data_IF_936787668953
#
_entry.id   IF_936787668953
#
_cell.length_a   1.000
_cell.length_b   1.000
_cell.length_c   1.000
_cell.angle_alpha   90.00
_cell.angle_beta   90.00
_cell.angle_gamma   90.00
#
_symmetry.space_group_name_H-M   'P 1'
#
loop_
_entity.id
_entity.type
_entity.pdbx_description
1 polymer ?
2 polymer ?
3 non-polymer ?
4 non-polymer ?
5 water ?
#
# COMPACT_ATOMS: atom_id res chain seq x y z
N UNK A 1 10.46 -6.71 8.16
CA UNK A 1 10.08 -7.91 7.41
C UNK A 1 10.85 -9.11 7.94
N UNK A 2 10.11 -10.17 8.29
CA UNK A 2 10.66 -11.42 8.81
C UNK A 2 10.59 -12.51 7.70
N UNK A 3 11.72 -13.14 7.40
CA UNK A 3 11.82 -14.23 6.43
C UNK A 3 11.71 -13.86 4.96
N UNK A 4 11.96 -12.61 4.64
CA UNK A 4 11.90 -12.12 3.26
C UNK A 4 13.30 -11.97 2.66
N UNK A 5 13.45 -11.06 1.70
CA UNK A 5 14.74 -10.87 1.04
C UNK A 5 14.92 -9.41 0.76
N UNK A 6 16.16 -9.00 0.44
CA UNK A 6 16.40 -7.61 0.06
C UNK A 6 15.66 -7.36 -1.24
N UNK A 7 14.92 -6.24 -1.30
CA UNK A 7 14.23 -5.84 -2.51
C UNK A 7 15.35 -5.28 -3.39
N UNK A 8 15.64 -5.88 -4.56
CA UNK A 8 16.68 -5.29 -5.41
C UNK A 8 16.36 -3.81 -5.66
N UNK A 9 17.37 -2.96 -5.54
CA UNK A 9 17.22 -1.50 -5.70
C UNK A 9 16.39 -1.13 -6.95
N UNK A 10 15.33 -0.36 -6.72
CA UNK A 10 14.39 0.12 -7.74
C UNK A 10 13.26 -0.84 -8.04
N UNK A 11 13.18 -2.01 -7.36
CA UNK A 11 12.09 -2.95 -7.63
C UNK A 11 10.82 -2.74 -6.79
N UNK A 12 10.86 -1.84 -5.81
CA UNK A 12 9.67 -1.46 -5.00
C UNK A 12 9.68 0.08 -5.09
N UNK A 13 9.57 0.66 -6.31
CA UNK A 13 9.77 2.10 -6.47
C UNK A 13 8.70 3.01 -5.87
N UNK A 14 7.58 2.44 -5.39
CA UNK A 14 6.51 3.18 -4.74
C UNK A 14 6.71 3.16 -3.20
N UNK A 15 7.68 2.40 -2.70
CA UNK A 15 7.92 2.33 -1.25
C UNK A 15 8.33 3.69 -0.74
N UNK A 16 7.71 4.09 0.38
CA UNK A 16 8.03 5.39 1.02
C UNK A 16 8.62 5.07 2.40
N UNK A 17 9.54 5.89 2.88
CA UNK A 17 10.03 5.80 4.25
C UNK A 17 9.55 7.11 4.93
N UNK A 18 8.85 6.99 6.03
CA UNK A 18 8.43 8.15 6.82
C UNK A 18 9.38 8.36 7.99
N UNK A 19 9.85 9.60 8.13
CA UNK A 19 10.80 10.03 9.15
C UNK A 19 10.21 11.11 10.02
N UNK A 20 10.52 11.10 11.32
CA UNK A 20 10.10 12.14 12.23
C UNK A 20 11.35 12.59 12.97
N UNK A 21 11.82 13.82 12.72
CA UNK A 21 13.08 14.31 13.31
C UNK A 21 14.27 13.47 12.81
N UNK A 22 14.16 12.95 11.59
CA UNK A 22 15.21 12.15 10.96
C UNK A 22 15.23 10.69 11.34
N UNK A 23 14.38 10.28 12.27
CA UNK A 23 14.27 8.92 12.76
C UNK A 23 13.16 8.17 12.02
N UNK A 24 13.40 6.90 11.71
CA UNK A 24 12.48 5.99 11.07
C UNK A 24 11.18 5.92 11.84
N UNK A 25 10.06 6.21 11.17
CA UNK A 25 8.73 6.14 11.80
C UNK A 25 7.92 4.95 11.26
N UNK A 26 7.68 4.91 9.95
CA UNK A 26 6.79 3.94 9.32
C UNK A 26 7.11 3.92 7.84
N UNK A 27 6.43 3.03 7.14
CA UNK A 27 6.48 3.00 5.69
C UNK A 27 5.26 3.70 5.16
N UNK A 28 5.16 3.75 3.84
CA UNK A 28 4.05 4.34 3.13
C UNK A 28 4.08 3.88 1.69
N UNK A 29 3.08 4.28 0.91
CA UNK A 29 3.05 3.91 -0.53
C UNK A 29 2.71 5.15 -1.34
N UNK A 30 3.55 5.47 -2.33
CA UNK A 30 3.29 6.57 -3.24
C UNK A 30 2.19 6.10 -4.21
N UNK A 31 1.11 6.93 -4.37
CA UNK A 31 0.04 6.53 -5.30
C UNK A 31 -0.09 7.50 -6.50
N UNK A 32 0.60 8.63 -6.45
CA UNK A 32 0.78 9.59 -7.53
C UNK A 32 1.91 10.53 -7.06
N UNK A 33 2.20 11.62 -7.75
CA UNK A 33 3.33 12.46 -7.41
C UNK A 33 3.22 13.26 -6.12
N UNK A 34 2.03 13.38 -5.51
CA UNK A 34 1.94 14.18 -4.28
C UNK A 34 1.25 13.45 -3.12
N UNK A 35 0.68 12.28 -3.35
CA UNK A 35 -0.08 11.56 -2.34
C UNK A 35 0.53 10.24 -1.93
N UNK A 36 0.56 10.00 -0.61
CA UNK A 36 1.12 8.78 0.01
C UNK A 36 0.07 8.16 0.90
N UNK A 37 -0.12 6.85 0.81
CA UNK A 37 -1.03 6.21 1.73
C UNK A 37 -0.20 5.49 2.80
N UNK A 38 -0.57 5.68 4.07
CA UNK A 38 0.14 5.02 5.16
C UNK A 38 -0.88 4.49 6.18
N UNK A 39 -0.44 4.20 7.42
CA UNK A 39 -1.34 3.70 8.46
C UNK A 39 -1.62 4.78 9.43
N UNK A 40 -2.90 4.93 9.83
CA UNK A 40 -3.28 5.95 10.81
C UNK A 40 -2.50 5.84 12.11
N UNK A 41 -2.24 4.58 12.60
CA UNK A 41 -1.61 4.36 13.90
C UNK A 41 -0.21 4.94 14.00
N UNK A 42 0.47 5.15 12.89
CA UNK A 42 1.81 5.73 12.85
C UNK A 42 1.80 7.15 13.36
N UNK A 43 0.63 7.81 13.37
CA UNK A 43 0.60 9.22 13.78
C UNK A 43 0.05 9.45 15.19
N UNK A 44 -0.19 8.38 15.95
CA UNK A 44 -0.73 8.43 17.32
C UNK A 44 0.16 9.20 18.30
N UNK A 45 1.48 9.19 18.11
CA UNK A 45 2.39 9.81 19.08
C UNK A 45 3.12 11.05 18.57
N UNK A 46 2.75 11.56 17.39
CA UNK A 46 3.41 12.74 16.83
C UNK A 46 2.96 14.02 17.56
N UNK A 47 3.94 14.86 17.92
CA UNK A 47 3.75 16.20 18.49
C UNK A 47 4.49 17.17 17.57
N UNK A 48 5.56 16.62 16.96
CA UNK A 48 6.53 17.21 16.03
C UNK A 48 5.98 17.13 14.57
N UNK A 49 4.72 17.55 14.32
CA UNK A 49 4.04 17.47 13.02
C UNK A 49 4.77 18.17 11.88
N UNK A 50 5.54 19.21 12.18
CA UNK A 50 6.29 20.03 11.23
C UNK A 50 7.59 19.37 10.72
N UNK A 51 8.06 18.30 11.42
CA UNK A 51 9.29 17.57 11.09
C UNK A 51 9.01 16.14 10.55
N UNK A 52 7.84 15.95 9.93
CA UNK A 52 7.46 14.68 9.32
C UNK A 52 7.91 14.75 7.87
N UNK A 53 8.77 13.83 7.46
CA UNK A 53 9.37 13.80 6.13
C UNK A 53 9.07 12.48 5.45
N UNK A 54 8.79 12.50 4.14
CA UNK A 54 8.60 11.27 3.36
C UNK A 54 9.80 11.18 2.43
N UNK A 55 10.41 10.01 2.38
CA UNK A 55 11.54 9.77 1.49
C UNK A 55 11.12 8.76 0.44
N UNK A 56 11.30 9.13 -0.86
CA UNK A 56 11.02 8.28 -2.00
C UNK A 56 12.37 7.89 -2.61
N UNK A 57 12.41 6.81 -3.38
CA UNK A 57 13.63 6.30 -4.00
C UNK A 57 14.68 5.81 -3.01
N UNK A 58 14.26 5.56 -1.77
CA UNK A 58 15.19 5.04 -0.75
C UNK A 58 15.42 3.55 -0.96
N UNK A 59 16.61 3.04 -0.58
CA UNK A 59 16.94 1.63 -0.67
C UNK A 59 17.80 1.24 0.53
N UNK A 60 19.02 1.81 0.64
CA UNK A 60 19.97 1.51 1.70
C UNK A 60 20.07 2.71 2.61
N UNK A 61 19.70 2.56 3.90
CA UNK A 61 19.67 3.67 4.88
C UNK A 61 21.04 4.18 5.29
N UNK A 62 22.08 3.44 4.98
CA UNK A 62 23.42 3.82 5.41
C UNK A 62 24.14 4.73 4.44
N UNK A 63 23.63 4.84 3.20
CA UNK A 63 24.31 5.58 2.14
C UNK A 63 23.34 6.42 1.37
N UNK A 64 23.77 7.61 0.96
CA UNK A 64 23.01 8.47 0.08
C UNK A 64 23.55 8.19 -1.33
N UNK A 65 22.72 7.69 -2.25
CA UNK A 65 23.21 7.40 -3.61
C UNK A 65 22.71 8.40 -4.68
N UNK A 66 21.91 9.38 -4.28
CA UNK A 66 21.40 10.40 -5.18
C UNK A 66 20.02 10.16 -5.75
N UNK A 67 19.47 8.96 -5.59
CA UNK A 67 18.11 8.63 -6.08
C UNK A 67 17.01 8.97 -5.07
N UNK A 68 17.39 9.29 -3.83
CA UNK A 68 16.45 9.59 -2.76
C UNK A 68 15.87 10.94 -2.98
N UNK A 69 14.58 11.09 -2.71
CA UNK A 69 13.95 12.41 -2.77
C UNK A 69 13.20 12.54 -1.47
N UNK A 70 13.40 13.63 -0.76
CA UNK A 70 12.72 13.93 0.49
C UNK A 70 11.71 15.03 0.32
N UNK A 71 10.54 14.87 0.94
CA UNK A 71 9.50 15.89 0.91
C UNK A 71 8.91 16.04 2.30
N UNK A 72 8.56 17.25 2.65
CA UNK A 72 7.90 17.51 3.92
C UNK A 72 6.49 17.05 3.73
N UNK A 73 5.88 16.52 4.78
CA UNK A 73 4.47 16.09 4.71
C UNK A 73 3.65 17.30 5.12
N UNK A 74 2.87 17.83 4.20
CA UNK A 74 2.03 19.02 4.44
C UNK A 74 0.75 18.71 5.17
N UNK A 75 0.18 17.51 4.96
CA UNK A 75 -1.08 17.14 5.62
C UNK A 75 -1.17 15.66 5.83
N UNK A 76 -1.82 15.22 6.95
CA UNK A 76 -2.05 13.82 7.28
C UNK A 76 -3.54 13.75 7.49
N UNK A 77 -4.21 12.98 6.65
CA UNK A 77 -5.68 12.86 6.69
C UNK A 77 -6.02 11.49 7.20
N UNK A 78 -6.81 11.44 8.26
CA UNK A 78 -7.21 10.20 8.90
C UNK A 78 -8.76 10.08 8.91
N UNK A 79 -9.34 8.88 8.70
CA UNK A 79 -10.81 8.78 8.73
C UNK A 79 -11.36 9.07 10.12
N UNK A 80 -12.54 9.66 10.19
CA UNK A 80 -13.21 9.97 11.47
C UNK A 80 -13.42 8.75 12.31
N UNK A 81 -13.61 7.58 11.66
CA UNK A 81 -13.87 6.30 12.34
C UNK A 81 -12.64 5.71 13.04
N UNK A 82 -11.43 6.19 12.72
CA UNK A 82 -10.20 5.71 13.35
C UNK A 82 -10.15 6.22 14.80
N UNK A 83 -9.90 5.32 15.75
CA UNK A 83 -9.76 5.68 17.15
C UNK A 83 -8.27 5.48 17.58
N UNK A 84 -7.56 6.52 18.04
CA UNK A 84 -6.15 6.32 18.44
C UNK A 84 -5.97 5.22 19.48
N UNK A 85 -4.91 4.45 19.33
CA UNK A 85 -4.62 3.32 20.20
C UNK A 85 -5.31 2.04 19.79
N UNK A 86 -6.13 2.08 18.72
CA UNK A 86 -6.81 0.90 18.17
C UNK A 86 -6.23 0.60 16.78
N UNK A 87 -6.70 -0.54 16.21
CA UNK A 87 -6.24 -1.14 14.95
C UNK A 87 -7.21 -0.99 13.75
N UNK A 88 -8.47 -0.65 14.01
CA UNK A 88 -9.52 -0.57 12.99
C UNK A 88 -9.45 0.72 12.22
N UNK A 89 -9.82 0.73 10.92
CA UNK A 89 -9.77 1.90 10.02
C UNK A 89 -8.33 2.46 9.98
N UNK A 90 -7.35 1.57 9.90
CA UNK A 90 -5.94 1.92 10.00
C UNK A 90 -5.35 2.40 8.66
N UNK A 91 -5.70 3.63 8.28
CA UNK A 91 -5.26 4.23 7.02
C UNK A 91 -5.10 5.73 7.21
N UNK A 92 -4.14 6.30 6.50
CA UNK A 92 -3.90 7.74 6.50
C UNK A 92 -3.53 8.11 5.09
N UNK A 93 -3.93 9.27 4.66
CA UNK A 93 -3.60 9.83 3.35
C UNK A 93 -2.77 11.08 3.56
N UNK A 94 -1.55 11.09 3.02
CA UNK A 94 -0.57 12.16 3.22
C UNK A 94 -0.34 12.95 1.97
N UNK A 95 -0.39 14.28 2.11
CA UNK A 95 -0.11 15.18 0.99
C UNK A 95 1.29 15.71 1.18
N UNK A 96 2.09 15.61 0.13
CA UNK A 96 3.45 16.08 0.21
C UNK A 96 3.46 17.58 -0.07
N UNK A 97 4.44 18.30 0.49
CA UNK A 97 4.55 19.75 0.34
C UNK A 97 4.73 20.10 -1.16
N UNK A 98 5.53 19.30 -1.86
CA UNK A 98 5.74 19.46 -3.30
C UNK A 98 5.84 18.11 -3.95
N UNK A 99 5.43 17.95 -5.23
CA UNK A 99 5.52 16.60 -5.84
C UNK A 99 6.92 16.05 -5.86
N UNK A 100 7.01 14.70 -5.84
CA UNK A 100 8.26 14.00 -6.11
C UNK A 100 8.37 13.97 -7.60
N UNK A 101 9.60 13.86 -8.12
CA UNK A 101 9.86 13.77 -9.54
C UNK A 101 9.94 12.26 -9.90
N UNK A 102 9.12 11.80 -10.84
CA UNK A 102 9.16 10.39 -11.22
C UNK A 102 10.42 10.06 -11.96
N UNK A 103 11.06 8.96 -11.58
CA UNK A 103 12.33 8.51 -12.17
C UNK A 103 12.25 6.99 -12.20
N UNK A 104 13.31 6.31 -12.67
CA UNK A 104 13.33 4.84 -12.62
C UNK A 104 13.20 4.34 -11.18
N UNK A 105 13.54 5.19 -10.18
CA UNK A 105 13.57 4.78 -8.79
C UNK A 105 12.39 5.28 -7.97
N UNK A 106 11.57 6.17 -8.55
CA UNK A 106 10.41 6.75 -7.87
C UNK A 106 9.21 6.63 -8.83
N UNK A 107 8.31 5.69 -8.54
CA UNK A 107 7.12 5.42 -9.37
C UNK A 107 5.91 5.16 -8.47
N UNK A 108 4.71 5.68 -8.79
CA UNK A 108 3.55 5.36 -7.94
C UNK A 108 2.99 3.98 -8.17
N UNK A 109 2.33 3.44 -7.16
CA UNK A 109 1.63 2.17 -7.25
C UNK A 109 0.22 2.60 -7.62
N UNK A 110 -0.46 1.81 -8.45
CA UNK A 110 -1.79 2.16 -8.91
C UNK A 110 -2.82 1.98 -7.78
N UNK A 111 -3.61 3.02 -7.52
CA UNK A 111 -4.67 2.84 -6.51
C UNK A 111 -5.82 2.32 -7.43
N UNK A 112 -6.30 1.09 -7.24
CA UNK A 112 -7.32 0.55 -8.17
C UNK A 112 -8.70 1.12 -7.94
N UNK A 113 -9.65 0.81 -8.85
CA UNK A 113 -11.06 1.13 -8.65
C UNK A 113 -11.61 0.12 -7.65
N UNK A 114 -12.65 0.52 -6.91
CA UNK A 114 -13.21 -0.36 -5.86
C UNK A 114 -13.68 -1.72 -6.37
N UNK A 115 -14.59 -1.73 -7.36
CA UNK A 115 -15.16 -2.95 -7.91
C UNK A 115 -14.06 -3.87 -8.49
N UNK A 116 -13.14 -3.33 -9.28
CA UNK A 116 -12.02 -4.11 -9.80
C UNK A 116 -11.22 -4.75 -8.64
N UNK A 117 -10.98 -3.97 -7.57
CA UNK A 117 -10.24 -4.47 -6.41
C UNK A 117 -10.98 -5.59 -5.66
N UNK A 118 -12.27 -5.42 -5.45
CA UNK A 118 -13.12 -6.39 -4.75
C UNK A 118 -13.39 -7.63 -5.58
N UNK A 119 -13.67 -7.48 -6.89
CA UNK A 119 -14.00 -8.67 -7.66
C UNK A 119 -12.83 -9.33 -8.36
N UNK A 120 -11.70 -8.64 -8.56
CA UNK A 120 -10.57 -9.27 -9.24
C UNK A 120 -9.34 -9.37 -8.33
N UNK A 121 -8.84 -8.21 -7.84
CA UNK A 121 -7.60 -8.18 -7.03
C UNK A 121 -7.66 -9.01 -5.76
N UNK A 122 -8.82 -8.99 -5.10
CA UNK A 122 -9.01 -9.73 -3.84
C UNK A 122 -8.81 -11.26 -3.99
N UNK A 123 -8.81 -11.76 -5.24
CA UNK A 123 -8.66 -13.19 -5.55
C UNK A 123 -7.29 -13.53 -6.11
N UNK A 124 -6.39 -12.54 -6.20
CA UNK A 124 -5.00 -12.80 -6.58
C UNK A 124 -4.39 -13.31 -5.26
N UNK A 125 -3.89 -14.56 -5.28
CA UNK A 125 -3.41 -15.24 -4.08
C UNK A 125 -2.28 -14.53 -3.37
N UNK A 126 -1.14 -14.33 -4.09
CA UNK A 126 0.05 -13.74 -3.51
C UNK A 126 0.20 -12.27 -3.81
N UNK A 127 0.75 -11.52 -2.82
CA UNK A 127 1.06 -10.10 -2.97
C UNK A 127 2.36 -9.79 -2.25
N UNK A 128 3.01 -8.67 -2.58
CA UNK A 128 4.28 -8.30 -1.95
C UNK A 128 4.10 -7.29 -0.84
N UNK A 129 4.76 -7.54 0.29
CA UNK A 129 4.77 -6.66 1.45
C UNK A 129 6.23 -6.26 1.64
N UNK A 130 6.47 -4.99 1.98
CA UNK A 130 7.84 -4.50 2.06
C UNK A 130 8.05 -3.45 3.13
N UNK A 131 9.31 -3.32 3.54
CA UNK A 131 9.67 -2.31 4.52
C UNK A 131 11.05 -2.47 5.12
N UNK A 132 11.43 -1.47 5.92
CA UNK A 132 12.72 -1.44 6.63
C UNK A 132 12.49 -1.78 8.12
N UNK A 133 11.41 -2.49 8.41
CA UNK A 133 11.05 -2.89 9.75
C UNK A 133 11.92 -3.99 10.31
N UNK A 134 11.56 -4.44 11.51
CA UNK A 134 12.31 -5.47 12.24
C UNK A 134 12.45 -6.72 11.43
N UNK A 135 13.68 -7.27 11.39
CA UNK A 135 13.97 -8.52 10.68
C UNK A 135 13.53 -9.74 11.47
N UNK A 136 13.29 -9.56 12.79
CA UNK A 136 12.85 -10.58 13.74
C UNK A 136 11.99 -9.91 14.77
N UNK A 137 11.07 -10.69 15.39
CA UNK A 137 10.28 -10.19 16.53
C UNK A 137 11.33 -9.87 17.64
N UNK A 138 11.30 -8.66 18.20
CA UNK A 138 12.25 -8.18 19.22
C UNK A 138 13.70 -8.04 18.68
N UNK A 139 13.80 -7.84 17.36
CA UNK A 139 15.10 -7.70 16.70
C UNK A 139 15.35 -6.34 16.08
N UNK A 140 16.52 -6.20 15.48
CA UNK A 140 16.97 -4.97 14.83
C UNK A 140 16.19 -4.77 13.50
N UNK A 141 16.06 -3.51 13.10
CA UNK A 141 15.42 -3.13 11.84
C UNK A 141 16.46 -3.30 10.71
N UNK A 142 15.98 -3.33 9.44
CA UNK A 142 16.79 -3.54 8.25
C UNK A 142 17.43 -2.28 7.74
N UNK A 143 18.68 -2.39 7.23
CA UNK A 143 19.33 -1.25 6.60
C UNK A 143 18.93 -1.16 5.11
N UNK A 144 18.64 -2.31 4.50
CA UNK A 144 18.20 -2.35 3.08
C UNK A 144 16.73 -2.74 3.03
N UNK A 145 15.99 -2.17 2.09
CA UNK A 145 14.58 -2.46 1.95
C UNK A 145 14.37 -3.94 1.72
N UNK A 146 13.44 -4.54 2.49
CA UNK A 146 13.10 -5.93 2.42
C UNK A 146 11.73 -6.12 1.82
N UNK A 147 11.51 -7.28 1.21
CA UNK A 147 10.27 -7.64 0.53
C UNK A 147 9.93 -9.07 0.83
N UNK A 148 8.64 -9.36 0.87
CA UNK A 148 8.10 -10.66 1.17
C UNK A 148 6.82 -10.91 0.40
N UNK A 149 6.72 -12.09 -0.21
CA UNK A 149 5.54 -12.54 -0.93
C UNK A 149 4.64 -13.26 0.06
N UNK A 150 3.38 -12.83 0.19
CA UNK A 150 2.43 -13.41 1.15
C UNK A 150 1.12 -13.81 0.50
N UNK A 151 0.53 -14.99 0.86
CA UNK A 151 -0.79 -15.32 0.34
C UNK A 151 -1.90 -14.72 1.20
N UNK A 152 -2.99 -14.29 0.56
CA UNK A 152 -4.15 -13.72 1.23
C UNK A 152 -5.09 -14.84 1.64
N UNK A 153 -5.76 -14.65 2.79
CA UNK A 153 -6.70 -15.59 3.36
C UNK A 153 -8.08 -14.98 3.48
N UNK A 154 -9.14 -15.83 3.40
CA UNK A 154 -10.51 -15.38 3.65
C UNK A 154 -10.58 -15.22 5.18
N UNK A 155 -11.25 -14.17 5.68
CA UNK A 155 -11.27 -13.83 7.11
C UNK A 155 -11.76 -15.01 8.00
N UNK A 156 -12.76 -15.80 7.54
CA UNK A 156 -13.27 -16.96 8.27
C UNK A 156 -12.13 -17.98 8.46
N UNK A 157 -11.40 -18.28 7.36
CA UNK A 157 -10.25 -19.18 7.36
C UNK A 157 -9.17 -18.66 8.33
N UNK A 158 -8.90 -17.33 8.32
CA UNK A 158 -7.92 -16.70 9.22
C UNK A 158 -8.36 -16.85 10.67
N UNK A 159 -9.65 -16.61 10.97
CA UNK A 159 -10.21 -16.69 12.32
C UNK A 159 -10.20 -18.10 12.90
N UNK A 160 -10.63 -19.11 12.11
CA UNK A 160 -10.63 -20.50 12.58
C UNK A 160 -9.20 -21.04 12.79
N UNK A 161 -8.26 -20.60 11.93
CA UNK A 161 -6.85 -20.98 11.95
C UNK A 161 -6.05 -20.25 12.99
N UNK A 162 -6.40 -18.98 13.26
CA UNK A 162 -5.71 -18.14 14.23
C UNK A 162 -6.29 -18.40 15.61
N UNK A 163 -5.69 -19.44 16.27
CA UNK A 163 -5.92 -20.05 17.57
C UNK A 163 -6.70 -19.22 18.56
N UNK A 164 -7.50 -19.93 19.37
CA UNK A 164 -8.29 -19.34 20.46
C UNK A 164 -7.37 -18.84 21.61
N UNK A 165 -6.76 -17.68 21.36
CA UNK A 165 -5.81 -16.95 22.18
C UNK A 165 -6.58 -15.76 22.80
N UNK A 166 -6.65 -15.72 24.14
CA UNK A 166 -7.33 -14.69 24.93
C UNK A 166 -7.07 -13.27 24.47
N UNK A 167 -8.16 -12.47 24.33
CA UNK A 167 -8.20 -11.09 23.85
C UNK A 167 -7.78 -10.96 22.36
N UNK A 168 -7.85 -12.11 21.56
CA UNK A 168 -7.56 -12.18 20.10
C UNK A 168 -8.56 -11.23 19.46
N UNK A 169 -8.09 -10.06 18.96
CA UNK A 169 -9.05 -9.07 18.51
C UNK A 169 -9.82 -9.48 17.27
N UNK A 170 -10.90 -8.74 17.02
CA UNK A 170 -11.77 -8.94 15.88
C UNK A 170 -11.06 -8.50 14.60
N UNK A 171 -11.24 -9.28 13.54
CA UNK A 171 -10.75 -8.97 12.21
C UNK A 171 -12.01 -8.45 11.51
N UNK A 172 -12.09 -7.13 11.34
CA UNK A 172 -13.23 -6.43 10.78
C UNK A 172 -13.24 -6.48 9.24
N UNK A 173 -14.31 -5.92 8.65
CA UNK A 173 -14.47 -5.83 7.20
C UNK A 173 -13.48 -4.82 6.60
N UNK A 174 -12.80 -4.03 7.47
CA UNK A 174 -11.81 -3.04 7.06
C UNK A 174 -10.40 -3.60 7.13
N UNK A 175 -10.29 -4.94 7.27
CA UNK A 175 -9.02 -5.65 7.38
C UNK A 175 -9.07 -6.94 6.57
N UNK A 176 -7.90 -7.54 6.36
CA UNK A 176 -7.75 -8.88 5.81
C UNK A 176 -6.46 -9.47 6.34
N UNK A 177 -6.39 -10.80 6.35
CA UNK A 177 -5.23 -11.55 6.79
C UNK A 177 -4.41 -11.98 5.60
N UNK A 178 -3.09 -12.00 5.79
CA UNK A 178 -2.18 -12.50 4.76
C UNK A 178 -0.92 -12.97 5.44
N UNK A 179 -0.34 -14.01 4.91
CA UNK A 179 0.90 -14.51 5.46
C UNK A 179 0.91 -15.99 5.70
N UNK A 180 1.63 -16.39 6.74
CA UNK A 180 1.87 -17.78 7.09
C UNK A 180 1.71 -17.98 8.60
N UNK A 181 1.09 -19.10 8.99
CA UNK A 181 0.88 -19.45 10.39
C UNK A 181 1.99 -20.36 10.95
N UNK A 182 3.01 -20.68 10.15
CA UNK A 182 4.10 -21.57 10.59
C UNK A 182 5.30 -20.86 11.28
N UNK A 183 5.18 -19.56 11.57
CA UNK A 183 6.21 -18.79 12.25
C UNK A 183 7.46 -18.43 11.46
N UNK A 184 7.38 -18.49 10.13
CA UNK A 184 8.54 -18.21 9.29
C UNK A 184 8.59 -16.85 8.64
N UNK A 185 7.45 -16.37 8.15
CA UNK A 185 7.42 -15.16 7.31
C UNK A 185 6.29 -14.23 7.67
N UNK A 186 6.59 -12.92 7.78
CA UNK A 186 5.56 -11.94 8.12
C UNK A 186 6.12 -10.56 7.98
N UNK A 187 5.25 -9.53 8.04
CA UNK A 187 5.75 -8.17 8.13
C UNK A 187 5.92 -7.94 9.68
N UNK A 188 6.54 -6.84 10.10
CA UNK A 188 6.77 -6.65 11.54
C UNK A 188 6.70 -5.18 11.93
N UNK A 189 7.03 -4.82 13.20
CA UNK A 189 7.06 -3.41 13.61
C UNK A 189 8.08 -2.69 12.74
N UNK A 190 7.78 -1.44 12.41
CA UNK A 190 8.61 -0.64 11.52
C UNK A 190 8.19 -0.74 10.09
N UNK A 191 7.44 -1.82 9.72
CA UNK A 191 6.89 -1.99 8.36
C UNK A 191 5.49 -1.33 8.25
N UNK A 192 4.83 -1.04 9.40
CA UNK A 192 3.48 -0.45 9.43
C UNK A 192 3.38 0.69 8.46
N UNK A 193 2.28 0.76 7.73
CA UNK A 193 2.04 1.82 6.76
C UNK A 193 2.48 1.46 5.37
N UNK A 194 3.35 0.45 5.26
CA UNK A 194 3.92 0.04 4.00
C UNK A 194 2.93 -0.68 3.09
N UNK A 195 3.31 -0.88 1.82
CA UNK A 195 2.36 -1.50 0.87
C UNK A 195 2.25 -3.02 0.91
N UNK A 196 1.05 -3.50 0.59
CA UNK A 196 0.69 -4.85 0.25
C UNK A 196 0.19 -4.62 -1.19
N UNK A 197 1.05 -4.93 -2.13
CA UNK A 197 0.95 -4.70 -3.57
C UNK A 197 0.60 -5.98 -4.33
N UNK A 198 -0.42 -5.90 -5.21
CA UNK A 198 -0.91 -7.06 -5.93
C UNK A 198 -0.72 -6.89 -7.43
N UNK A 199 -0.16 -7.92 -8.07
CA UNK A 199 0.05 -7.93 -9.52
C UNK A 199 -1.18 -8.45 -10.28
N UNK A 200 -1.59 -7.73 -11.33
CA UNK A 200 -2.67 -8.24 -12.18
C UNK A 200 -2.39 -7.78 -13.59
N UNK A 201 -2.20 -8.75 -14.49
CA UNK A 201 -1.96 -8.56 -15.91
C UNK A 201 -0.92 -7.48 -16.22
N UNK A 202 0.25 -7.63 -15.62
CA UNK A 202 1.39 -6.77 -15.90
C UNK A 202 1.49 -5.46 -15.14
N UNK A 203 0.52 -5.17 -14.24
CA UNK A 203 0.48 -3.94 -13.43
C UNK A 203 0.28 -4.23 -11.96
N UNK A 204 0.92 -3.43 -11.06
CA UNK A 204 0.79 -3.58 -9.61
C UNK A 204 -0.17 -2.57 -9.04
N UNK A 205 -0.95 -3.01 -8.06
CA UNK A 205 -2.01 -2.22 -7.43
C UNK A 205 -1.93 -2.27 -5.90
N UNK A 206 -2.43 -1.21 -5.26
CA UNK A 206 -2.47 -1.14 -3.81
C UNK A 206 -3.69 -1.83 -3.30
N UNK A 207 -3.54 -2.95 -2.58
CA UNK A 207 -4.66 -3.67 -1.98
C UNK A 207 -4.62 -3.69 -0.44
N UNK A 208 -3.47 -3.49 0.16
CA UNK A 208 -3.39 -3.50 1.62
C UNK A 208 -2.36 -2.54 2.18
N UNK A 209 -2.42 -2.29 3.51
CA UNK A 209 -1.47 -1.49 4.27
C UNK A 209 -1.03 -2.33 5.46
N UNK A 210 0.28 -2.48 5.69
CA UNK A 210 0.80 -3.18 6.88
C UNK A 210 0.18 -2.50 8.09
N UNK A 211 -0.58 -3.25 8.88
CA UNK A 211 -1.31 -2.63 9.97
C UNK A 211 -0.99 -3.23 11.34
N UNK A 212 -1.33 -4.52 11.55
CA UNK A 212 -1.08 -5.17 12.86
C UNK A 212 -0.96 -6.70 12.77
N UNK A 213 -0.90 -7.34 13.92
CA UNK A 213 -0.80 -8.79 14.10
C UNK A 213 -0.44 -9.11 15.53
N UNK A 214 -0.47 -10.38 15.92
CA UNK A 214 -0.07 -10.79 17.29
C UNK A 214 1.40 -11.17 17.19
N UNK A 215 2.28 -10.23 17.55
CA UNK A 215 3.72 -10.40 17.40
C UNK A 215 4.09 -10.41 15.93
N UNK A 216 5.29 -10.95 15.59
CA UNK A 216 5.74 -11.09 14.20
C UNK A 216 6.11 -12.50 13.94
N UNK A 217 5.51 -13.08 12.87
CA UNK A 217 5.73 -14.47 12.46
C UNK A 217 5.53 -15.41 13.69
N UNK A 218 4.40 -15.23 14.40
CA UNK A 218 4.04 -16.06 15.55
C UNK A 218 3.21 -17.23 15.02
N UNK A 219 3.50 -18.44 15.53
CA UNK A 219 2.81 -19.68 15.16
C UNK A 219 1.31 -19.57 15.38
N UNK A 220 0.56 -19.95 14.37
CA UNK A 220 -0.89 -19.90 14.37
C UNK A 220 -1.47 -18.55 14.03
N UNK A 221 -0.62 -17.53 13.75
CA UNK A 221 -1.10 -16.18 13.46
C UNK A 221 -0.64 -15.65 12.12
N UNK A 222 -1.42 -14.69 11.57
CA UNK A 222 -1.13 -14.08 10.27
C UNK A 222 -0.99 -12.57 10.44
N UNK A 223 -0.36 -11.92 9.47
CA UNK A 223 -0.30 -10.46 9.42
C UNK A 223 -1.70 -9.93 9.09
N UNK A 224 -2.08 -8.77 9.65
CA UNK A 224 -3.38 -8.14 9.39
C UNK A 224 -3.12 -6.83 8.65
N UNK A 225 -3.83 -6.65 7.54
CA UNK A 225 -3.63 -5.54 6.61
C UNK A 225 -4.90 -4.72 6.45
N UNK A 226 -4.79 -3.40 6.30
CA UNK A 226 -5.97 -2.56 6.07
C UNK A 226 -6.52 -2.92 4.70
N UNK A 227 -7.83 -3.14 4.60
CA UNK A 227 -8.44 -3.48 3.33
C UNK A 227 -8.70 -2.17 2.58
N UNK A 228 -7.73 -1.77 1.76
CA UNK A 228 -7.73 -0.50 0.99
C UNK A 228 -8.98 -0.33 0.10
N UNK A 229 -9.53 -1.43 -0.43
CA UNK A 229 -10.74 -1.35 -1.30
C UNK A 229 -11.92 -0.64 -0.64
N UNK A 230 -12.01 -0.70 0.69
CA UNK A 230 -13.08 -0.04 1.45
C UNK A 230 -12.93 1.48 1.45
N UNK A 231 -11.70 1.98 1.10
CA UNK A 231 -11.36 3.39 1.21
C UNK A 231 -11.14 4.12 -0.09
N UNK A 232 -11.26 3.43 -1.23
CA UNK A 232 -11.02 4.02 -2.56
C UNK A 232 -11.77 5.34 -2.76
N UNK A 233 -13.08 5.32 -2.53
CA UNK A 233 -13.94 6.49 -2.74
C UNK A 233 -13.58 7.61 -1.80
N UNK A 234 -13.28 7.25 -0.53
CA UNK A 234 -12.84 8.18 0.50
C UNK A 234 -11.50 8.85 0.07
N UNK A 235 -10.56 8.07 -0.41
CA UNK A 235 -9.25 8.58 -0.87
C UNK A 235 -9.41 9.45 -2.10
N UNK A 236 -10.20 8.99 -3.07
CA UNK A 236 -10.42 9.73 -4.31
C UNK A 236 -11.04 11.10 -4.09
N UNK A 237 -12.02 11.17 -3.19
CA UNK A 237 -12.67 12.43 -2.86
C UNK A 237 -11.71 13.41 -2.26
N UNK A 238 -10.86 12.95 -1.33
CA UNK A 238 -9.87 13.83 -0.68
C UNK A 238 -8.79 14.31 -1.64
N UNK A 239 -8.38 13.45 -2.55
CA UNK A 239 -7.36 13.84 -3.53
C UNK A 239 -7.86 14.87 -4.52
N UNK A 240 -9.18 14.95 -4.73
CA UNK A 240 -9.78 15.93 -5.65
C UNK A 240 -10.12 17.23 -4.90
N UNK A 241 -9.66 17.36 -3.67
CA UNK A 241 -10.05 18.55 -2.94
C UNK A 241 -8.89 19.47 -2.60
N UNK A 242 -9.23 20.72 -2.29
CA UNK A 242 -8.25 21.76 -1.99
C UNK A 242 -7.68 21.57 -0.62
N UNK A 243 -6.36 21.82 -0.47
CA UNK A 243 -5.74 21.72 0.87
C UNK A 243 -6.39 22.65 1.88
N UNK A 244 -6.35 22.25 3.18
CA UNK A 244 -6.87 23.01 4.32
C UNK A 244 -5.72 23.27 5.28
N UNK A 245 -5.71 24.42 6.01
CA UNK A 245 -4.62 24.65 6.99
C UNK A 245 -4.62 23.60 8.12
N UNK A 246 -3.45 23.40 8.72
CA UNK A 246 -3.26 22.40 9.78
C UNK A 246 -2.77 21.08 9.20
N UNK A 247 -1.74 20.48 9.83
CA UNK A 247 -1.19 19.23 9.31
C UNK A 247 -2.19 18.09 9.46
N UNK A 248 -2.72 17.87 10.64
CA UNK A 248 -3.68 16.79 10.85
C UNK A 248 -5.09 17.16 10.47
N UNK A 249 -5.74 16.35 9.63
CA UNK A 249 -7.13 16.50 9.26
C UNK A 249 -7.92 15.20 9.49
N UNK A 250 -9.04 15.27 10.22
CA UNK A 250 -9.93 14.14 10.35
C UNK A 250 -11.04 14.36 9.35
N UNK A 251 -11.25 13.38 8.48
CA UNK A 251 -12.24 13.49 7.40
C UNK A 251 -13.30 12.45 7.59
N UNK A 252 -14.60 12.80 7.42
CA UNK A 252 -15.66 11.81 7.67
C UNK A 252 -15.51 10.56 6.83
N UNK A 253 -15.79 9.43 7.44
CA UNK A 253 -15.80 8.14 6.75
C UNK A 253 -17.11 7.47 7.10
N UNK A 254 -17.92 6.99 6.13
CA UNK A 254 -17.70 6.99 4.67
C UNK A 254 -17.65 8.38 4.03
N UNK B 1 -21.08 -8.97 -17.29
CA UNK B 1 -19.85 -9.35 -18.03
C UNK B 1 -18.61 -9.14 -17.13
N UNK B 2 -18.52 -7.98 -16.47
CA UNK B 2 -17.41 -7.60 -15.60
C UNK B 2 -17.20 -8.55 -14.42
N UNK B 3 -18.27 -9.22 -13.98
CA UNK B 3 -18.20 -10.18 -12.86
C UNK B 3 -17.35 -11.42 -13.22
N UNK B 4 -17.38 -11.85 -14.51
CA UNK B 4 -16.63 -13.01 -15.04
C UNK B 4 -15.31 -12.60 -15.70
N UNK B 5 -14.18 -13.03 -15.11
CA UNK B 5 -12.79 -12.77 -15.56
C UNK B 5 -12.51 -11.29 -15.95
N UNK B 6 -13.08 -10.36 -15.14
CA UNK B 6 -12.93 -8.90 -15.27
C UNK B 6 -13.44 -8.38 -16.63
N UNK B 7 -14.42 -9.10 -17.19
CA UNK B 7 -15.01 -8.79 -18.49
C UNK B 7 -14.02 -8.89 -19.63
N UNK B 8 -12.89 -9.53 -19.37
CA UNK B 8 -11.80 -9.64 -20.34
C UNK B 8 -10.88 -8.41 -20.34
N UNK B 9 -11.18 -7.41 -19.48
CA UNK B 9 -10.40 -6.17 -19.38
C UNK B 9 -9.05 -6.36 -18.71
N UNK B 10 -8.03 -5.67 -19.21
CA UNK B 10 -6.69 -5.71 -18.61
C UNK B 10 -6.73 -4.92 -17.29
N UNK B 11 -7.49 -3.81 -17.25
CA UNK B 11 -7.61 -2.99 -16.04
C UNK B 11 -9.06 -2.89 -15.54
N UNK B 12 -9.76 -1.77 -15.75
CA UNK B 12 -11.10 -1.54 -15.21
C UNK B 12 -12.18 -1.94 -16.18
N UNK B 13 -13.32 -2.37 -15.64
CA UNK B 13 -14.46 -2.85 -16.40
C UNK B 13 -15.75 -2.17 -15.95
N UNK B 14 -16.56 -1.73 -16.93
CA UNK B 14 -17.87 -1.12 -16.71
C UNK B 14 -18.94 -1.91 -17.48
N UNK B 15 -19.99 -2.36 -16.77
CA UNK B 15 -21.11 -3.07 -17.38
C UNK B 15 -22.09 -2.03 -17.86
N UNK B 16 -22.66 -2.24 -19.06
CA UNK B 16 -23.67 -1.34 -19.64
C UNK B 16 -24.97 -2.06 -19.91
N UNK B 17 -26.05 -1.28 -20.11
CA UNK B 17 -27.42 -1.76 -20.35
C UNK B 17 -27.48 -2.76 -21.52
N UNK B 18 -27.71 -4.02 -21.17
CA UNK B 18 -27.76 -5.14 -22.11
C UNK B 18 -26.46 -5.90 -22.02
N UNK B 19 -26.00 -6.43 -23.14
CA UNK B 19 -24.75 -7.20 -23.20
C UNK B 19 -23.51 -6.30 -23.46
N UNK B 20 -23.59 -4.97 -23.16
CA UNK B 20 -22.51 -4.03 -23.46
C UNK B 20 -21.50 -3.90 -22.32
N UNK B 21 -20.22 -3.92 -22.66
CA UNK B 21 -19.14 -3.85 -21.69
C UNK B 21 -18.10 -2.86 -22.20
N UNK B 22 -17.61 -1.98 -21.31
CA UNK B 22 -16.56 -1.02 -21.66
C UNK B 22 -15.38 -1.18 -20.71
N UNK B 23 -14.21 -1.49 -21.26
CA UNK B 23 -12.99 -1.55 -20.47
C UNK B 23 -12.47 -0.13 -20.39
N UNK B 24 -11.77 0.18 -19.30
CA UNK B 24 -11.15 1.49 -19.09
C UNK B 24 -9.80 1.26 -18.47
N UNK B 25 -8.99 2.32 -18.43
CA UNK B 25 -7.64 2.23 -17.92
C UNK B 25 -7.44 3.30 -16.86
N UNK B 26 -6.41 3.11 -16.03
CA UNK B 26 -6.01 4.10 -15.03
C UNK B 26 -5.37 5.25 -15.83
N UNK B 27 -5.34 6.45 -15.27
CA UNK B 27 -4.67 7.61 -15.87
C UNK B 27 -3.23 7.20 -16.22
N UNK B 28 -2.68 7.74 -17.30
CA UNK B 28 -1.34 7.41 -17.77
C UNK B 28 -1.32 6.19 -18.67
N UNK B 29 -2.52 5.67 -19.00
CA UNK B 29 -2.74 4.54 -19.92
C UNK B 29 -3.87 4.86 -20.88
N UNK B 30 -3.81 4.29 -22.09
CA UNK B 30 -4.85 4.37 -23.12
C UNK B 30 -5.29 2.96 -23.52
N UNK B 31 -6.55 2.80 -23.86
CA UNK B 31 -7.13 1.54 -24.28
C UNK B 31 -6.81 1.30 -25.75
N UNK B 32 -6.37 0.09 -26.08
CA UNK B 32 -6.04 -0.27 -27.47
C UNK B 32 -7.31 -0.56 -28.25
N UNK B 33 -7.20 -0.67 -29.61
CA UNK B 33 -8.38 -0.91 -30.46
C UNK B 33 -9.05 -2.26 -30.21
N UNK B 34 -8.36 -3.20 -29.49
CA UNK B 34 -9.00 -4.45 -29.09
C UNK B 34 -10.07 -4.19 -28.02
N UNK B 35 -10.06 -3.00 -27.41
CA UNK B 35 -11.05 -2.64 -26.41
C UNK B 35 -10.82 -3.26 -25.06
N UNK B 36 -9.68 -3.93 -24.87
CA UNK B 36 -9.38 -4.62 -23.59
C UNK B 36 -8.00 -4.26 -23.02
N UNK B 37 -6.99 -4.04 -23.90
CA UNK B 37 -5.62 -3.79 -23.47
C UNK B 37 -5.36 -2.35 -23.16
N UNK B 38 -4.49 -2.12 -22.17
CA UNK B 38 -4.06 -0.78 -21.73
C UNK B 38 -2.59 -0.60 -22.06
N UNK B 39 -2.27 0.51 -22.71
CA UNK B 39 -0.89 0.83 -23.05
C UNK B 39 -0.46 2.14 -22.39
N UNK B 40 0.77 2.22 -21.83
CA UNK B 40 1.19 3.48 -21.19
C UNK B 40 1.23 4.67 -22.15
N UNK B 41 0.83 5.85 -21.63
CA UNK B 41 0.88 7.09 -22.42
C UNK B 41 1.90 8.08 -21.82
N UNK B 42 2.53 7.66 -20.71
CA UNK B 42 3.53 8.45 -19.98
C UNK B 42 4.76 7.63 -19.78
N UNK B 43 5.85 8.28 -19.38
CA UNK B 43 7.13 7.60 -19.17
C UNK B 43 7.13 6.74 -17.90
N UNK B 44 6.46 7.23 -16.84
CA UNK B 44 6.41 6.47 -15.59
C UNK B 44 4.95 6.19 -15.19
N UNK B 45 4.29 5.25 -15.91
CA UNK B 45 2.90 4.92 -15.56
C UNK B 45 2.90 4.20 -14.23
N UNK B 46 1.80 4.29 -13.50
CA UNK B 46 1.70 3.64 -12.20
C UNK B 46 1.80 2.12 -12.30
N UNK B 47 2.30 1.49 -11.25
CA UNK B 47 2.34 0.03 -11.17
C UNK B 47 3.24 -0.74 -12.09
N UNK B 48 4.17 -0.06 -12.76
CA UNK B 48 5.21 -0.67 -13.63
C UNK B 48 6.55 -0.36 -13.03
N UNK B 49 7.50 -1.32 -13.12
CA UNK B 49 8.82 -1.20 -12.56
C UNK B 49 9.82 -0.95 -13.67
N UNK B 50 10.28 0.33 -13.84
CA UNK B 50 11.17 0.66 -14.94
C UNK B 50 12.42 -0.21 -15.12
N UNK B 51 13.11 -0.57 -14.04
CA UNK B 51 14.33 -1.36 -14.20
C UNK B 51 14.03 -2.75 -14.80
N UNK B 52 12.82 -3.28 -14.52
CA UNK B 52 12.36 -4.55 -15.05
C UNK B 52 11.75 -4.40 -16.46
N UNK B 53 11.05 -3.27 -16.73
CA UNK B 53 10.45 -2.99 -18.04
C UNK B 53 11.54 -2.80 -19.10
N UNK B 54 12.61 -2.06 -18.75
CA UNK B 54 13.76 -1.76 -19.62
C UNK B 54 14.66 -3.00 -19.83
N UNK B 55 14.59 -4.01 -18.92
CA UNK B 55 15.36 -5.25 -18.98
C UNK B 55 14.94 -6.13 -20.17
X LIG C 1 5.11 0.69 16.36
X LIG C 1 5.85 1.00 17.51
X LIG C 1 7.21 1.28 17.43
X LIG C 1 7.86 1.27 16.21
X LIG C 1 7.15 0.99 15.05
X LIG C 1 5.77 0.71 15.12
X LIG C 1 2.33 -5.39 14.34
X LIG C 1 2.52 -4.25 13.54
X LIG C 1 2.27 -2.98 14.08
X LIG C 1 1.71 -2.82 15.41
X LIG C 1 2.37 -3.86 16.33
X LIG C 1 2.02 -5.27 15.82
X LIG C 1 2.54 -6.77 12.35
X LIG C 1 2.70 -5.63 11.58
X LIG C 1 2.72 -4.38 12.17
X LIG C 1 2.38 -6.65 13.73
X LIG C 1 2.45 -8.14 11.74
X LIG C 1 2.28 -8.27 10.36
X LIG C 1 2.64 -9.20 12.51
X LIG C 1 2.91 -6.15 16.69
X LIG C 1 2.03 -1.44 15.96
X LIG C 1 3.33 -0.98 15.92
X LIG C 1 3.70 0.24 16.49
X LIG C 1 2.71 1.01 17.10
X LIG C 1 1.38 0.57 17.14
X LIG C 1 1.06 -0.66 16.58
X LIG C 1 4.24 -6.39 16.37
X LIG C 1 5.10 -6.96 17.30
X LIG C 1 4.64 -7.31 18.56
X LIG C 1 3.31 -7.11 18.87
X LIG C 1 2.45 -6.55 17.95
X LIG C 1 0.38 1.35 17.73
X LIG C 1 5.03 0.56 13.86
X LIG C 1 5.42 -0.45 13.11
X LIG C 1 4.04 1.25 13.63
X LIG C 1 5.33 1.03 18.47
X LIG C 1 7.77 1.51 18.34
X LIG C 1 8.93 1.48 16.15
X LIG C 1 7.66 0.98 14.09
X LIG C 1 2.47 -2.16 13.51
X LIG C 1 0.64 -2.97 15.37
X LIG C 1 3.45 -3.71 16.39
X LIG C 1 2.02 -3.73 17.35
X LIG C 1 0.97 -5.52 15.97
X LIG C 1 2.84 -5.68 10.51
X LIG C 1 2.91 -3.52 11.54
X LIG C 1 2.26 -7.51 14.37
X LIG C 1 2.17 -7.48 9.72
X LIG C 1 2.57 -10.12 12.09
X LIG C 1 4.11 -1.59 15.46
X LIG C 1 2.99 1.97 17.55
X LIG C 1 0.04 -1.02 16.62
X LIG C 1 4.65 -6.12 15.39
X LIG C 1 6.15 -7.12 17.04
X LIG C 1 5.32 -7.74 19.29
X LIG C 1 2.94 -7.40 19.85
X LIG C 1 1.40 -6.42 18.20
X LIG C 1 0.60 2.25 18.15
X LIG C 1 -0.59 1.03 17.77
X LIG C 1 4.92 -0.54 12.27
X LIG C 1 2.30 -9.18 9.91
X LIG D 1 20.21 5.62 0.73
#
# INVERSE_FOLDING_TARGET
IVGGKVCPKGECPWQVLLLVNGAQLCGGTLINTIWVVSAAHCFDKIKNWRNLIAVLGEHDLSEHDGDEQSRRVAQVIIPSTYVPGTTNHDIALLRLHQPVVLTDHVVPLCLPERTFSERTLAFVRFSLVSGWGQLLDRGATALELMVLNVPRLMTQDCLQQSRKVGDSPNITEYMFCAGYSDGSKDSCKGDSGGPHATHYRGTWYLTGIVSWGQGCATVGHFGVYTRVSQYIEWLQKLMRSEPRPGVLLRAPFP
ICVNENGGCEQYCSDHTGTKRSCRCHEGYSLLADGVSCTPTVEYPCGKIPILEKR
1T7 C1 C2 C3 C4 C5 C6 C7 C8 N9 C10 C11 C12 C13 C14 C15 C16 C17 N18 N19 C20 C21 C22 C23 C24 C25 C26 C27 C28 C29 C30 C31 N32 C33 O34 O35 H36 H37 H38 H39 H40 H41 H42 H43 H44 H45 H46 H47 H48 H50 H51 H52 H53 H54 H55 H56 H57 H58 H60 H59 H61 H49
CA CA
#
